data_IF_780469374851
#
_entry.id   IF_780469374851
#
_cell.length_a   1.000
_cell.length_b   1.000
_cell.length_c   1.000
_cell.angle_alpha   90.00
_cell.angle_beta   90.00
_cell.angle_gamma   90.00
#
_symmetry.space_group_name_H-M   'P 1'
#
loop_
_entity.id
_entity.type
_entity.pdbx_description
1 polymer ?
#
# COMPACT_ATOMS: atom_id res chain seq x y z
N UNK A 1 10.83 -15.00 -17.40
CA UNK A 1 11.41 -14.34 -16.62
C UNK A 1 10.66 -13.74 -15.13
N UNK A 2 10.57 -14.75 -14.69
CA UNK A 2 9.44 -14.70 -12.85
C UNK A 2 10.62 -13.66 -12.47
N UNK A 3 10.28 -12.54 -11.62
CA UNK A 3 11.45 -11.58 -10.72
C UNK A 3 10.31 -12.27 -9.22
N UNK A 4 11.32 -13.41 -9.01
CA UNK A 4 11.51 -14.26 -7.98
C UNK A 4 12.59 -12.99 -7.28
N UNK A 5 13.41 -12.67 -8.19
CA UNK A 5 14.30 -12.00 -6.89
C UNK A 5 13.99 -10.83 -5.99
N UNK A 6 13.08 -9.87 -6.10
CA UNK A 6 12.26 -9.04 -5.57
C UNK A 6 11.37 -9.77 -4.05
N UNK A 7 11.68 -11.36 -4.19
CA UNK A 7 10.51 -11.79 -3.33
C UNK A 7 12.12 -12.54 -2.69
N UNK A 8 12.65 -12.95 -3.24
CA UNK A 8 13.97 -13.81 -2.68
C UNK A 8 14.92 -12.91 -2.13
N UNK A 9 15.05 -11.57 -2.19
CA UNK A 9 15.45 -11.02 -1.05
C UNK A 9 15.45 -10.73 -0.33
N UNK A 10 13.65 -11.13 0.42
CA UNK A 10 13.05 -10.83 1.34
C UNK A 10 13.05 -12.70 2.26
N UNK A 11 13.14 -13.06 0.96
CA UNK A 11 12.63 -14.54 1.82
C UNK A 11 13.45 -14.97 2.92
N UNK A 12 15.03 -14.81 3.07
CA UNK A 12 16.11 -14.82 4.02
C UNK A 12 15.68 -14.40 4.94
N UNK A 13 14.78 -13.41 5.56
CA UNK A 13 14.35 -12.65 6.45
C UNK A 13 13.04 -13.19 7.42
N UNK A 14 13.41 -13.84 8.54
CA UNK A 14 12.28 -14.67 9.16
C UNK A 14 11.19 -13.98 9.91
N UNK A 15 11.72 -12.83 9.86
CA UNK A 15 10.80 -11.86 11.02
C UNK A 15 11.22 -10.08 10.08
N UNK A 16 10.48 -9.99 8.86
CA UNK A 16 9.73 -8.50 8.57
C UNK A 16 8.46 -8.56 8.77
N UNK A 17 7.69 -8.20 10.04
CA UNK A 17 6.26 -7.73 10.66
C UNK A 17 5.98 -6.34 9.62
N UNK A 18 6.67 -6.18 8.90
CA UNK A 18 6.54 -4.57 7.77
C UNK A 18 6.52 -5.25 6.43
N UNK A 19 5.04 -4.75 5.51
CA UNK A 19 4.85 -5.28 3.93
C UNK A 19 5.88 -4.70 3.52
N UNK A 20 6.73 -5.15 2.52
CA UNK A 20 7.28 -3.98 1.58
C UNK A 20 6.56 -3.54 0.56
N UNK A 21 7.33 -2.15 -0.10
CA UNK A 21 6.68 -0.48 -0.53
C UNK A 21 5.82 -1.73 -1.51
N UNK A 22 4.53 -0.92 -1.58
CA UNK A 22 3.53 -0.86 -2.37
C UNK A 22 3.77 -0.28 -4.03
N UNK A 23 4.35 -0.63 -4.53
CA UNK A 23 4.54 0.27 -5.82
C UNK A 23 3.72 0.25 -6.81
N UNK A 24 3.25 1.04 -7.59
CA UNK A 24 2.49 1.38 -8.88
C UNK A 24 2.13 0.22 -9.47
N UNK A 25 3.14 -0.56 -10.14
CA UNK A 25 3.65 -1.73 -10.42
C UNK A 25 2.37 -2.74 -10.15
N UNK A 26 3.46 -3.24 -8.93
CA UNK A 26 2.83 -4.16 -8.16
C UNK A 26 1.10 -3.73 -6.94
N UNK A 27 0.79 -2.73 -7.45
CA UNK A 27 -0.68 -2.34 -6.80
C UNK A 27 -1.68 -2.84 -7.75
N UNK A 28 -1.34 -2.41 -9.09
CA UNK A 28 -1.93 -2.86 -10.41
C UNK A 28 -2.12 -4.75 -10.62
N UNK A 29 -1.19 -5.37 -10.21
CA UNK A 29 -1.11 -6.79 -10.53
C UNK A 29 -0.72 -7.75 -9.22
N UNK A 30 -0.15 -8.89 -9.31
CA UNK A 30 0.38 -10.00 -8.27
C UNK A 30 1.36 -9.05 -7.68
N UNK A 31 1.23 -8.86 -6.64
CA UNK A 31 1.89 -8.00 -5.45
C UNK A 31 2.43 -9.06 -4.53
N UNK A 32 2.33 -8.67 -3.51
CA UNK A 32 3.44 -9.32 -2.40
C UNK A 32 2.71 -10.95 -2.21
N UNK A 33 3.49 -11.99 -2.16
CA UNK A 33 3.04 -13.34 -1.42
C UNK A 33 2.80 -13.09 -0.64
N UNK A 34 1.49 -13.59 0.05
CA UNK A 34 1.33 -14.22 1.41
C UNK A 34 1.43 -15.86 1.71
N UNK A 35 2.67 -16.38 2.19
CA UNK A 35 2.84 -17.59 2.36
C UNK A 35 1.49 -18.37 3.16
N UNK A 36 1.39 -18.00 4.53
CA UNK A 36 0.54 -18.49 5.00
C UNK A 36 -1.36 -18.35 4.13
N UNK A 37 -1.39 -17.54 3.21
CA UNK A 37 -2.57 -17.73 2.66
C UNK A 37 -2.47 -18.26 1.02
N UNK A 38 -1.28 -18.53 1.14
CA UNK A 38 -0.81 -18.90 -0.55
C UNK A 38 -1.81 -17.91 -1.77
N UNK A 39 -1.37 -17.21 -1.58
CA UNK A 39 -2.25 -15.84 -2.69
C UNK A 39 -1.32 -14.49 -2.81
N UNK A 40 -1.64 -13.49 -3.59
CA UNK A 40 -1.34 -12.49 -3.21
C UNK A 40 -1.93 -11.50 -2.39
N UNK A 41 -1.44 -10.28 -2.42
CA UNK A 41 -2.47 -9.51 -1.26
C UNK A 41 -3.37 -9.00 -2.46
N UNK A 42 -4.82 -8.93 -1.83
CA UNK A 42 -5.70 -8.13 -2.25
C UNK A 42 -6.30 -6.72 -2.11
N UNK A 43 -6.98 -5.79 -3.44
CA UNK A 43 -7.19 -4.83 -3.11
C UNK A 43 -7.03 -4.31 -1.59
N UNK A 44 -8.20 -4.83 -1.03
CA UNK A 44 -8.45 -4.59 0.66
C UNK A 44 -7.31 -4.55 1.28
N UNK A 45 -6.44 -5.45 1.17
CA UNK A 45 -5.35 -5.85 2.04
C UNK A 45 -4.28 -5.05 1.97
N UNK A 46 -3.91 -4.41 0.57
CA UNK A 46 -3.06 -3.07 -0.03
C UNK A 46 -3.34 -1.71 0.28
N UNK A 47 -5.25 -1.78 0.68
CA UNK A 47 -5.43 -0.81 1.27
C UNK A 47 -5.49 -0.47 2.72
N UNK A 48 -5.17 -1.40 3.77
CA UNK A 48 -5.36 -1.51 5.09
C UNK A 48 -3.37 -1.21 5.03
N UNK A 49 -2.51 -2.21 4.72
CA UNK A 49 -1.22 -1.65 4.21
C UNK A 49 -0.96 -0.33 4.07
N UNK A 50 -1.52 0.31 3.11
CA UNK A 50 -1.43 2.19 3.02
C UNK A 50 -2.11 2.78 4.49
N UNK A 51 -2.95 2.12 5.35
CA UNK A 51 -3.65 2.73 6.08
C UNK A 51 -4.70 3.29 5.85
N UNK A 52 -5.64 2.97 4.98
CA UNK A 52 -7.11 2.97 4.22
C UNK A 52 -7.54 2.52 5.09
N UNK A 53 -9.08 2.88 5.04
CA UNK A 53 -10.51 1.90 5.02
C UNK A 53 -10.70 1.04 3.84
N UNK A 54 -10.50 0.02 3.95
CA UNK A 54 -11.56 -1.06 2.57
C UNK A 54 -13.15 -0.43 2.16
N UNK A 55 -13.13 0.06 3.78
CA UNK A 55 -14.58 0.21 3.44
C UNK A 55 -15.22 1.43 2.63
N UNK A 56 -13.87 2.48 2.15
CA UNK A 56 -13.94 3.79 2.07
C UNK A 56 -13.52 3.47 0.20
N UNK A 57 -12.95 2.78 0.03
CA UNK A 57 -12.70 2.15 -0.99
C UNK A 57 -13.74 1.49 -2.25
N UNK A 58 -14.50 2.45 -2.85
CA UNK A 58 -15.72 2.26 -3.57
C UNK A 58 -14.66 1.70 -5.30
N UNK A 59 -14.69 1.11 -5.58
CA UNK A 59 -14.21 0.56 -6.96
C UNK A 59 -14.39 1.75 -7.67
N UNK A 60 -15.56 1.85 -8.15
CA UNK A 60 -17.22 2.85 -9.09
C UNK A 60 -16.35 4.04 -9.01
N UNK A 61 -16.09 4.91 -10.27
CA UNK A 61 -15.62 4.31 -11.37
C UNK A 61 -14.21 3.68 -11.82
N UNK A 62 -13.19 3.61 -11.13
CA UNK A 62 -12.25 2.81 -11.49
C UNK A 62 -12.33 0.98 -11.03
N UNK A 63 -11.82 0.38 -12.07
CA UNK A 63 -11.08 -0.91 -11.66
C UNK A 63 -10.44 -1.29 -10.54
N UNK A 64 -10.52 -2.33 -9.96
CA UNK A 64 -9.78 -2.79 -9.07
C UNK A 64 -7.84 -2.51 -8.88
N UNK A 65 -7.55 -2.65 -10.17
CA UNK A 65 -6.40 -2.41 -11.06
C UNK A 65 -6.23 -1.22 -11.05
N UNK A 66 -6.84 -0.18 -11.43
CA UNK A 66 -6.95 1.24 -11.18
C UNK A 66 -6.27 2.00 -9.48
N UNK A 67 -7.70 1.22 -8.76
CA UNK A 67 -6.94 1.45 -7.55
C UNK A 67 -5.89 1.29 -6.87
N UNK A 68 -5.73 -0.56 -7.05
CA UNK A 68 -4.11 -0.50 -6.61
C UNK A 68 -3.01 -0.13 -7.34
N UNK A 69 -3.03 0.46 -8.46
CA UNK A 69 -2.18 1.35 -9.11
C UNK A 69 -1.99 3.04 -8.35
N UNK A 70 -3.38 3.34 -8.10
CA UNK A 70 -3.40 4.65 -7.55
C UNK A 70 -2.43 4.22 -5.89
N UNK A 71 -3.21 3.16 -4.94
CA UNK A 71 -2.55 3.42 -3.92
C UNK A 71 -1.00 2.86 -3.84
N UNK A 72 -0.48 2.18 -4.69
CA UNK A 72 0.83 1.85 -5.57
C UNK A 72 1.60 3.40 -5.60
N UNK A 73 1.21 4.15 -5.77
CA UNK A 73 2.02 5.68 -6.04
C UNK A 73 1.19 6.31 -5.01
N UNK A 74 0.73 5.89 -3.93
CA UNK A 74 0.02 7.08 -2.63
C UNK A 74 1.32 6.88 -1.49
N UNK A 75 1.02 7.95 -0.84
CA UNK A 75 1.59 8.30 0.19
C UNK A 75 0.94 7.27 1.36
N UNK A 76 1.40 6.17 2.36
CA UNK A 76 0.76 5.70 3.62
C UNK A 76 0.13 7.16 4.44
N UNK A 77 -1.26 6.86 4.69
CA UNK A 77 -1.98 7.75 5.07
C UNK A 77 -1.50 8.11 6.14
N UNK A 78 -1.13 7.65 7.13
CA UNK A 78 -0.13 7.84 8.47
C UNK A 78 0.93 8.99 8.57
N UNK A 79 1.53 8.93 7.17
CA UNK A 79 2.88 9.92 6.72
C UNK A 79 1.67 11.00 6.31
N UNK A 80 0.76 10.96 5.84
CA UNK A 80 0.22 12.39 5.45
C UNK A 80 -0.49 13.03 6.01
N UNK A 81 -0.91 12.29 7.32
CA UNK A 81 -1.42 12.93 8.26
C UNK A 81 -0.53 13.69 9.01
N UNK A 82 0.80 13.15 8.94
CA UNK A 82 1.83 13.77 10.02
C UNK A 82 2.18 15.03 9.27
N UNK A 83 2.05 15.19 7.72
CA UNK A 83 2.86 16.29 7.08
C UNK A 83 1.65 16.90 7.23
N UNK A 84 0.53 16.66 6.89
CA UNK A 84 -0.48 18.15 7.13
C UNK A 84 -0.38 18.48 8.15
N UNK A 85 -0.42 17.94 9.86
CA UNK A 85 -0.93 18.31 11.11
C UNK A 85 0.32 19.44 11.07
N UNK A 86 1.90 19.16 10.61
CA UNK A 86 3.25 20.00 10.96
C UNK A 86 3.21 21.15 10.24
N UNK A 87 2.07 21.41 8.80
CA UNK A 87 2.09 22.02 7.96
C UNK A 87 1.12 23.10 8.70
N UNK A 88 -0.03 22.38 8.94
CA UNK A 88 -1.19 23.18 9.83
C UNK A 88 -0.60 24.01 11.03
N UNK A 89 0.63 23.57 11.49
CA UNK A 89 0.86 24.32 12.69
C UNK A 89 1.55 25.33 12.20
N UNK A 90 2.54 25.38 11.32
CA UNK A 90 3.23 26.17 10.84
C UNK A 90 2.65 27.10 10.04
N UNK A 91 1.64 27.10 9.11
CA UNK A 91 0.74 27.87 8.50
C UNK A 91 -0.41 28.78 9.48
N UNK A 92 -1.04 28.13 10.81
CA UNK A 92 -1.95 28.44 11.34
C UNK A 92 -3.17 28.43 10.87
N UNK A 93 -3.41 27.38 9.68
CA UNK A 93 -4.59 27.58 9.06
C UNK A 93 -5.85 27.38 9.70
N UNK A 94 -5.48 26.87 11.15
CA UNK A 94 -6.95 27.01 11.60
C UNK A 94 -6.91 27.76 13.17
N UNK A 95 -6.55 29.18 12.99
CA UNK A 95 -6.75 29.76 14.25
C UNK A 95 -7.90 30.98 13.86
#
# INVERSE_FOLDING_TARGET
>A
IIDTGASEQFSGHPSLEVCPCLTRTRGGSDSFWITSHRRFLNLKEKALVMGWDPATLSPEPLSCRQLGQALGNAWPLPVSARLVGQLNNLMKWQQ
#
